data_IF_747983756246
#
_entry.id   IF_747983756246
#
_cell.length_a   1.000
_cell.length_b   1.000
_cell.length_c   1.000
_cell.angle_alpha   90.00
_cell.angle_beta   90.00
_cell.angle_gamma   90.00
#
_symmetry.space_group_name_H-M   'P 1'
#
loop_
_entity.id
_entity.type
_entity.pdbx_description
1 polymer ?
#
# COMPACT_ATOMS: atom_id res chain seq x y z
N UNK A 1 -14.27 7.58 -16.77
CA UNK A 1 -13.22 6.17 -16.41
C UNK A 1 -14.77 5.99 -15.31
N UNK A 2 -14.44 4.18 -15.34
CA UNK A 2 -15.63 4.00 -14.52
C UNK A 2 -15.09 3.81 -12.96
N UNK A 3 -16.20 4.58 -12.22
CA UNK A 3 -16.29 4.68 -10.32
C UNK A 3 -15.95 2.82 -10.47
N UNK A 4 -16.89 2.48 -10.33
CA UNK A 4 -17.54 0.42 -10.51
C UNK A 4 -16.01 0.33 -10.67
N UNK A 5 -14.54 0.59 -11.06
CA UNK A 5 -13.85 -0.12 -11.60
C UNK A 5 -12.89 -0.30 -10.27
N UNK A 6 -12.59 1.22 -9.40
CA UNK A 6 -12.26 1.75 -8.83
C UNK A 6 -12.49 0.97 -7.09
N UNK A 7 -14.04 0.79 -7.25
CA UNK A 7 -14.91 -0.25 -5.96
C UNK A 7 -13.90 -1.68 -6.08
N UNK A 8 -14.06 -2.08 -7.18
CA UNK A 8 -13.91 -3.58 -7.51
C UNK A 8 -12.01 -3.54 -7.09
N UNK A 9 -11.40 -2.65 -7.03
CA UNK A 9 -9.83 -2.68 -7.16
C UNK A 9 -9.38 -2.35 -5.57
N UNK A 10 -10.63 -1.64 -5.15
CA UNK A 10 -10.03 -1.30 -3.74
C UNK A 10 -10.72 -2.02 -2.88
N UNK A 11 -12.12 -3.14 -3.28
CA UNK A 11 -12.41 -4.16 -2.19
C UNK A 11 -11.84 -5.44 -1.91
N UNK A 12 -11.77 -5.24 -0.20
CA UNK A 12 -10.87 -6.05 0.03
C UNK A 12 -11.04 -7.82 0.47
N UNK A 13 -11.66 -7.94 -0.91
CA UNK A 13 -12.08 -9.58 -0.99
C UNK A 13 -11.52 -9.59 -2.34
N UNK A 14 -10.87 -8.27 -3.34
CA UNK A 14 -9.59 -8.83 -3.91
C UNK A 14 -9.17 -9.11 -3.93
N UNK A 15 -8.75 -10.38 -4.80
CA UNK A 15 -7.63 -11.61 -4.36
C UNK A 15 -5.90 -11.17 -4.16
N UNK A 16 -5.78 -10.17 -3.78
CA UNK A 16 -4.39 -9.30 -4.00
C UNK A 16 -3.49 -9.93 -2.59
N UNK A 17 -4.28 -10.36 -1.84
CA UNK A 17 -3.30 -11.46 -0.76
C UNK A 17 -3.36 -10.13 0.49
N UNK A 18 -3.34 -9.03 0.56
CA UNK A 18 -3.70 -8.08 1.55
C UNK A 18 -4.24 -8.48 2.86
N UNK A 19 -4.94 -9.19 2.77
CA UNK A 19 -5.49 -9.72 4.15
C UNK A 19 -4.78 -10.59 4.91
N UNK A 20 -3.79 -10.99 4.45
CA UNK A 20 -2.44 -12.35 5.14
C UNK A 20 -1.57 -11.07 5.74
N UNK A 21 -1.91 -9.90 5.41
CA UNK A 21 -0.52 -9.02 5.59
C UNK A 21 -1.07 -8.11 6.74
N UNK A 22 -0.76 -7.91 8.39
CA UNK A 22 -1.12 -6.93 8.83
C UNK A 22 -0.77 -5.17 8.81
N UNK A 23 0.25 -5.17 8.09
CA UNK A 23 0.84 -3.75 7.94
C UNK A 23 1.62 -3.33 8.75
N UNK A 24 2.37 -4.01 10.39
CA UNK A 24 2.95 -3.49 11.01
C UNK A 24 2.08 -3.87 12.64
N UNK A 25 0.81 -4.22 12.15
CA UNK A 25 -0.14 -3.79 13.52
C UNK A 25 0.23 -5.27 14.06
N UNK A 26 0.50 -5.96 13.05
CA UNK A 26 0.60 -7.37 14.65
C UNK A 26 1.74 -6.94 15.62
N UNK A 27 3.09 -6.34 15.21
CA UNK A 27 4.35 -5.56 15.75
C UNK A 27 3.84 -4.10 16.60
N UNK A 28 3.02 -3.94 16.59
CA UNK A 28 2.68 -2.46 17.45
C UNK A 28 1.83 -3.20 18.11
N UNK A 29 0.82 -4.08 18.45
CA UNK A 29 -0.08 -4.76 19.25
C UNK A 29 0.64 -5.40 20.29
N UNK A 30 1.35 -6.17 19.63
CA UNK A 30 2.25 -7.02 20.96
C UNK A 30 3.96 -6.09 21.68
N UNK A 31 3.84 -4.65 20.78
CA UNK A 31 4.69 -4.44 21.86
C UNK A 31 3.95 -3.06 22.76
N UNK A 32 2.50 -3.15 22.65
CA UNK A 32 1.54 -2.53 23.65
C UNK A 32 1.91 -1.06 23.34
N UNK A 33 1.74 -0.80 21.84
CA UNK A 33 1.22 0.41 21.01
C UNK A 33 0.02 0.80 20.52
N UNK A 34 -0.74 -0.42 20.11
CA UNK A 34 -1.51 -0.45 19.43
C UNK A 34 -2.53 -1.25 20.35
N UNK A 35 -3.75 -0.78 21.26
CA UNK A 35 -4.26 -1.46 22.40
C UNK A 35 -6.12 -0.87 22.00
N UNK A 36 -6.08 -0.67 20.71
CA UNK A 36 -7.48 -0.15 21.03
C UNK A 36 -7.93 0.87 19.99
N UNK A 37 -9.02 1.58 19.45
CA UNK A 37 -9.71 2.31 18.41
C UNK A 37 -8.82 3.61 18.55
N UNK A 38 -8.37 4.24 19.51
CA UNK A 38 -7.57 5.77 19.57
C UNK A 38 -5.88 5.54 19.39
N UNK A 39 -5.30 4.36 19.56
CA UNK A 39 -4.27 4.12 19.41
C UNK A 39 -4.03 3.27 18.22
N UNK A 40 -4.92 2.90 17.50
CA UNK A 40 -5.44 2.18 16.37
C UNK A 40 -5.08 3.70 15.19
N UNK A 41 -6.27 4.61 15.29
CA UNK A 41 -5.95 5.99 15.10
C UNK A 41 -4.87 6.44 14.30
N UNK A 42 -4.12 6.40 15.59
CA UNK A 42 -2.65 7.27 15.72
C UNK A 42 -1.56 6.36 14.68
N UNK A 43 -1.74 5.13 15.05
CA UNK A 43 -1.57 4.10 14.46
C UNK A 43 -1.18 4.35 12.77
N UNK A 44 -2.85 4.16 12.54
CA UNK A 44 -2.85 4.49 10.90
C UNK A 44 -2.69 6.00 10.50
N UNK A 45 -2.64 7.10 11.18
CA UNK A 45 -2.18 8.16 10.82
C UNK A 45 -1.10 8.85 10.69
N UNK A 46 -0.31 7.98 11.36
CA UNK A 46 1.53 7.55 11.26
C UNK A 46 1.99 7.24 9.78
N UNK A 47 1.17 6.27 9.83
CA UNK A 47 1.28 5.50 8.46
C UNK A 47 1.00 5.89 7.45
N UNK A 48 -0.10 6.61 7.36
CA UNK A 48 -0.80 6.89 6.72
C UNK A 48 0.16 8.43 5.83
N UNK A 49 0.67 9.27 6.51
CA UNK A 49 1.37 10.40 6.01
C UNK A 49 3.29 9.84 6.22
N UNK A 50 3.25 8.83 6.38
CA UNK A 50 4.81 8.35 6.16
C UNK A 50 4.46 7.39 4.91
N UNK A 51 4.78 6.19 5.24
CA UNK A 51 4.91 4.36 4.50
C UNK A 51 3.38 4.90 3.06
N UNK A 52 2.32 5.28 3.92
CA UNK A 52 1.15 5.33 2.77
C UNK A 52 1.47 6.86 1.86
N UNK A 53 1.40 7.62 2.30
CA UNK A 53 2.04 8.96 1.15
C UNK A 53 2.54 8.34 0.04
N UNK A 54 3.97 7.49 0.65
CA UNK A 54 4.87 7.26 -0.52
C UNK A 54 4.30 6.47 -1.55
N UNK A 55 3.50 5.44 -1.07
CA UNK A 55 2.68 4.36 -1.75
C UNK A 55 1.88 4.79 -2.86
N UNK A 56 1.26 6.03 -2.52
CA UNK A 56 0.76 6.82 -2.85
C UNK A 56 0.86 7.17 -4.27
N UNK A 57 1.85 7.90 -4.03
CA UNK A 57 3.05 8.77 -4.74
C UNK A 57 3.68 8.00 -5.77
N UNK A 58 3.85 6.67 -5.48
CA UNK A 58 4.16 5.68 -6.42
C UNK A 58 3.21 4.83 -7.41
N UNK A 59 2.13 4.87 -7.11
CA UNK A 59 1.00 4.43 -7.67
C UNK A 59 0.19 5.51 -8.23
N UNK A 60 0.36 6.58 -8.41
CA UNK A 60 -0.36 7.71 -9.16
C UNK A 60 0.53 7.74 -9.98
N UNK A 61 2.42 7.92 -10.15
CA UNK A 61 3.12 7.80 -10.74
C UNK A 61 3.15 6.57 -11.96
N UNK A 62 3.02 5.42 -11.53
CA UNK A 62 2.69 4.20 -12.02
C UNK A 62 1.44 4.47 -13.46
N UNK A 63 0.26 5.01 -12.69
CA UNK A 63 -1.02 5.34 -13.53
C UNK A 63 -0.48 6.34 -14.36
N UNK A 64 0.00 7.39 -14.10
CA UNK A 64 0.88 8.46 -14.97
C UNK A 64 1.01 7.44 -16.49
N UNK A 65 2.09 6.40 -16.27
CA UNK A 65 3.03 6.03 -17.02
C UNK A 65 4.20 6.31 -17.31
N UNK A 66 5.13 6.75 -15.95
CA UNK A 66 6.57 6.43 -15.60
C UNK A 66 6.75 5.00 -15.70
N UNK A 67 8.13 4.69 -16.17
CA UNK A 67 8.58 3.78 -16.12
C UNK A 67 8.59 3.05 -15.04
N UNK A 68 7.66 1.67 -14.92
CA UNK A 68 7.63 0.87 -13.67
C UNK A 68 8.77 0.60 -13.18
N UNK A 69 10.50 0.31 -13.87
CA UNK A 69 11.83 -0.20 -13.60
C UNK A 69 12.12 0.88 -12.74
N UNK A 70 11.83 2.67 -13.06
CA UNK A 70 12.41 3.12 -12.21
C UNK A 70 12.10 3.26 -10.90
N UNK A 71 10.30 3.16 -11.21
CA UNK A 71 9.42 3.39 -9.65
C UNK A 71 9.94 2.15 -8.98
N UNK A 72 10.02 0.74 -9.55
CA UNK A 72 10.68 0.02 -8.39
C UNK A 72 11.82 -0.25 -7.75
N UNK A 73 12.73 0.95 -8.46
CA UNK A 73 13.99 1.11 -7.63
C UNK A 73 14.00 2.48 -6.95
N UNK A 74 12.88 3.58 -7.19
CA UNK A 74 12.43 4.12 -6.46
C UNK A 74 11.83 3.68 -4.79
N UNK A 75 11.08 2.93 -4.94
CA UNK A 75 10.39 1.97 -3.87
C UNK A 75 11.73 1.49 -3.14
N UNK A 76 12.30 0.73 -3.78
CA UNK A 76 13.56 0.18 -2.94
C UNK A 76 14.28 1.10 -2.04
N UNK A 77 14.95 2.20 -3.14
CA UNK A 77 15.42 3.43 -2.19
C UNK A 77 14.72 3.88 -0.64
N UNK A 78 13.02 4.06 -0.89
CA UNK A 78 12.16 4.14 0.31
C UNK A 78 12.24 3.36 1.25
N UNK A 79 11.96 2.59 0.85
CA UNK A 79 12.18 1.14 1.87
C UNK A 79 13.03 0.32 2.38
N UNK A 80 13.67 0.49 3.16
CA UNK A 80 15.08 0.45 4.17
C UNK A 80 15.04 -1.41 4.73
N UNK A 81 14.12 -1.39 5.29
CA UNK A 81 13.89 -2.99 5.64
C UNK A 81 13.45 -3.89 4.43
N UNK A 82 14.72 -4.79 4.44
CA UNK A 82 14.71 -6.04 3.30
C UNK A 82 13.61 -6.65 3.69
N UNK A 83 12.76 -7.06 4.79
CA UNK A 83 11.56 -7.34 5.20
C UNK A 83 10.37 -7.06 4.69
N UNK A 84 10.36 -5.43 4.72
CA UNK A 84 8.88 -5.06 3.84
C UNK A 84 9.10 -4.63 2.38
N UNK A 85 10.52 -4.88 2.11
CA UNK A 85 10.65 -4.84 0.25
C UNK A 85 10.12 -6.22 -0.15
N UNK A 86 10.70 -7.57 0.51
CA UNK A 86 9.84 -8.89 0.49
C UNK A 86 8.43 -9.08 0.43
N UNK A 87 8.00 -8.16 1.82
CA UNK A 87 6.59 -8.46 1.72
C UNK A 87 5.73 -7.58 0.69
N UNK A 88 6.48 -6.52 -0.08
CA UNK A 88 6.26 -5.32 -0.82
C UNK A 88 5.81 -5.99 -2.03
N UNK A 89 7.16 -6.92 -2.78
CA UNK A 89 7.47 -7.67 -3.42
C UNK A 89 6.35 -8.72 -3.60
N UNK A 90 6.28 -9.80 -2.57
CA UNK A 90 4.68 -10.88 -2.44
C UNK A 90 3.47 -10.11 -2.45
N UNK A 91 3.09 -8.95 -2.14
CA UNK A 91 2.02 -8.12 -2.57
C UNK A 91 1.97 -8.05 -3.93
N UNK A 92 2.85 -7.47 -4.37
CA UNK A 92 2.89 -7.25 -5.96
C UNK A 92 2.43 -8.16 -6.84
N UNK A 93 3.58 -9.38 -7.00
CA UNK A 93 2.84 -10.61 -7.35
C UNK A 93 1.31 -11.28 -7.89
N UNK A 94 0.99 -11.27 -6.29
CA UNK A 94 -0.01 -10.91 -5.64
C UNK A 94 -1.21 -10.08 -6.96
N UNK A 95 -1.01 -9.14 -6.67
CA UNK A 95 -1.43 -7.86 -6.95
C UNK A 95 -1.92 -8.26 -8.38
N UNK A 96 -0.57 -8.12 -8.84
CA UNK A 96 -0.31 -8.66 -10.48
C UNK A 96 -0.91 -10.16 -10.95
N UNK A 97 -1.15 -10.67 -10.32
CA UNK A 97 -1.80 -12.76 -10.78
C UNK A 97 -3.20 -12.14 -10.92
N UNK A 98 -3.56 -11.53 -9.97
CA UNK A 98 -5.34 -11.39 -9.79
C UNK A 98 -5.65 -10.43 -10.95
N UNK A 99 -4.70 -9.04 -11.42
CA UNK A 99 -5.51 -7.89 -12.08
C UNK A 99 -5.63 -8.58 -13.72
N UNK A 100 -3.97 -9.54 -13.69
CA UNK A 100 -3.96 -10.14 -15.37
C UNK A 100 -5.61 -10.60 -15.59
N UNK A 101 -6.21 -11.82 -14.58
CA UNK A 101 -7.07 -12.54 -15.08
C UNK A 101 -8.55 -10.89 -15.29
N UNK A 102 -8.60 -10.36 -14.54
CA UNK A 102 -10.01 -9.62 -14.25
C UNK A 102 -9.97 -8.04 -15.36
N UNK A 103 -8.30 -7.26 -15.86
CA UNK A 103 -8.02 -6.71 -16.86
C UNK A 103 -6.79 -6.65 -17.08
N UNK A 104 -6.65 -8.04 -18.46
CA UNK A 104 -5.86 -8.54 -19.33
C UNK A 104 -5.11 -6.88 -20.02
N UNK A 105 -3.72 -7.17 -19.88
CA UNK A 105 -2.67 -5.93 -20.33
C UNK A 105 -1.90 -6.14 -20.52
N UNK A 106 -1.10 -6.11 -22.42
CA UNK A 106 0.26 -6.01 -22.68
C UNK A 106 0.86 -5.92 -21.58
N UNK A 107 0.98 -4.55 -20.83
CA UNK A 107 1.45 -3.79 -19.87
C UNK A 107 1.64 -4.62 -18.29
N UNK A 108 0.88 -5.58 -17.87
CA UNK A 108 1.07 -6.17 -17.13
C UNK A 108 1.73 -7.34 -17.52
N UNK A 109 1.31 -7.84 -18.33
CA UNK A 109 2.40 -9.16 -19.00
C UNK A 109 3.83 -8.45 -18.90
N UNK A 110 4.06 -7.61 -19.59
CA UNK A 110 5.59 -7.12 -19.66
C UNK A 110 6.25 -6.37 -18.28
N UNK A 111 5.47 -6.00 -17.24
CA UNK A 111 5.65 -5.82 -16.06
C UNK A 111 6.11 -6.79 -15.39
N UNK A 112 5.08 -7.90 -15.39
CA UNK A 112 5.55 -9.49 -14.80
C UNK A 112 6.93 -10.31 -15.26
N UNK A 113 6.54 -10.18 -16.69
CA UNK A 113 8.33 -10.91 -17.15
C UNK A 113 9.59 -9.96 -16.86
N UNK A 114 9.42 -8.58 -16.68
CA UNK A 114 10.58 -7.31 -16.08
C UNK A 114 11.03 -8.51 -14.62
N UNK A 115 9.94 -8.25 -13.59
CA UNK A 115 9.89 -8.88 -12.38
C UNK A 115 9.41 -9.99 -11.87
N UNK A 116 9.94 -10.76 -12.23
CA UNK A 116 9.58 -12.78 -12.16
C UNK A 116 9.70 -12.80 -10.83
N UNK A 117 10.31 -12.08 -9.61
CA UNK A 117 9.73 -12.53 -8.42
C UNK A 117 8.75 -10.98 -7.69
N UNK A 118 8.07 -10.09 -8.42
CA UNK A 118 7.49 -9.32 -8.15
C UNK A 118 8.11 -7.70 -8.13
N UNK A 119 7.19 -6.75 -8.63
CA UNK A 119 7.45 -5.51 -8.70
C UNK A 119 7.66 -5.07 -6.97
N UNK A 120 7.23 -4.06 -6.40
CA UNK A 120 6.72 -3.18 -5.59
C UNK A 120 5.61 -3.16 -5.49
N UNK A 121 4.51 -3.85 -4.81
CA UNK A 121 2.76 -3.65 -4.96
C UNK A 121 2.81 -2.22 -5.02
N UNK A 122 2.88 -0.90 -4.62
CA UNK A 122 2.45 0.30 -5.11
C UNK A 122 2.20 0.38 -6.78
N UNK A 123 3.66 0.04 -7.39
CA UNK A 123 4.44 0.20 -8.61
C UNK A 123 3.54 -0.46 -9.18
N UNK A 124 2.42 -1.98 -9.21
CA UNK A 124 1.65 -2.50 -9.72
C UNK A 124 0.53 -2.29 -9.73
N UNK A 125 0.13 -1.37 -8.55
CA UNK A 125 -1.22 -0.93 -8.27
C UNK A 125 -1.58 -0.09 -9.22
N UNK A 126 -0.43 0.76 -9.62
CA UNK A 126 -0.44 2.19 -10.55
C UNK A 126 -0.64 1.58 -11.99
N UNK A 127 -0.42 0.40 -12.60
CA UNK A 127 -0.35 -0.08 -14.05
C UNK A 127 -1.51 -0.96 -14.12
N UNK A 128 -1.47 -1.69 -12.84
CA UNK A 128 -3.04 -2.16 -12.74
C UNK A 128 -4.41 -1.46 -12.64
N UNK A 129 -4.40 -0.19 -12.02
CA UNK A 129 -4.90 0.65 -11.75
C UNK A 129 -5.06 1.53 -13.39
N UNK A 130 -3.95 1.67 -13.85
CA UNK A 130 -4.49 1.94 -15.29
C UNK A 130 -5.10 0.87 -16.61
N UNK A 131 -4.32 -0.52 -15.92
CA UNK A 131 -4.96 -1.42 -17.39
C UNK A 131 -6.74 -1.33 -16.61
N UNK A 132 -7.43 -0.82 -15.26
CA UNK A 132 -8.50 -1.15 -15.18
C UNK A 132 -9.12 0.26 -15.48
N UNK A 133 -8.45 0.88 -16.88
CA UNK A 133 -8.91 2.45 -16.93
C UNK A 133 -9.44 3.37 -15.95
N UNK A 134 -8.61 3.55 -14.99
CA UNK A 134 -8.06 4.31 -13.69
C UNK A 134 -7.38 5.17 -13.84
N UNK A 135 -7.87 6.19 -13.05
CA UNK A 135 -6.55 7.67 -12.98
C UNK A 135 -5.51 7.67 -12.00
N UNK A 136 -4.52 8.36 -11.76
CA UNK A 136 -3.63 8.74 -10.90
C UNK A 136 -4.49 9.05 -9.83
N UNK A 137 -5.34 10.02 -9.66
CA UNK A 137 -5.88 9.96 -8.17
C UNK A 137 -6.45 8.64 -7.52
N UNK A 138 -7.25 8.17 -8.79
CA UNK A 138 -7.95 7.04 -7.81
C UNK A 138 -6.50 5.51 -7.51
N UNK A 139 -5.65 5.31 -8.21
CA UNK A 139 -4.42 4.65 -7.94
C UNK A 139 -3.87 5.09 -6.60
N UNK A 140 -3.75 6.14 -5.94
CA UNK A 140 -3.30 7.26 -4.93
C UNK A 140 -4.80 6.66 -3.75
N UNK A 141 -5.63 6.79 -4.31
CA UNK A 141 -7.29 6.48 -3.46
C UNK A 141 -6.67 4.84 -2.62
N UNK A 142 -6.62 3.76 -3.71
CA UNK A 142 -6.15 2.60 -3.31
C UNK A 142 -4.94 2.60 -2.37
N UNK A 143 -4.05 3.28 -2.93
CA UNK A 143 -2.91 2.93 -1.86
C UNK A 143 -2.90 3.52 -0.60
N UNK A 144 -3.63 4.72 -0.38
CA UNK A 144 -3.85 5.14 0.86
C UNK A 144 -5.01 4.58 1.51
N UNK A 145 -6.02 3.94 1.37
CA UNK A 145 -7.19 2.84 1.73
C UNK A 145 -6.77 1.92 2.43
N UNK A 146 -5.50 1.14 1.66
CA UNK A 146 -5.09 -0.39 2.10
C UNK A 146 -3.77 0.51 3.25
N UNK A 147 -3.50 1.49 2.80
CA UNK A 147 -2.39 1.57 4.07
C UNK A 147 -2.48 1.41 5.31
N UNK A 148 -4.29 1.95 5.51
CA UNK A 148 -4.92 1.96 6.94
C UNK A 148 -5.88 0.54 7.23
N UNK A 149 -6.59 0.56 6.03
CA UNK A 149 -7.49 -0.42 5.64
C UNK A 149 -7.39 -2.21 6.28
N UNK A 150 -5.62 -2.29 5.85
CA UNK A 150 -4.75 -3.56 6.60
C UNK A 150 -5.04 -3.55 7.97
N UNK A 151 -4.08 -2.16 8.60
CA UNK A 151 -4.31 -2.38 10.02
C UNK A 151 -5.73 -2.70 10.66
N UNK A 152 -6.36 -1.86 10.62
CA UNK A 152 -7.51 -1.65 10.99
C UNK A 152 -8.23 -3.17 10.93
N UNK A 153 -8.23 -4.08 9.57
CA UNK A 153 -8.60 -5.34 9.50
C UNK A 153 -8.05 -6.38 10.48
N UNK A 154 -6.74 -6.09 10.51
CA UNK A 154 -5.78 -7.17 11.83
C UNK A 154 -5.69 -6.72 12.74
N UNK A 155 -5.73 -5.33 13.34
CA UNK A 155 -6.74 -5.35 15.00
C UNK A 155 -8.00 -5.81 15.56
N UNK A 156 -8.97 -6.05 14.87
CA UNK A 156 -10.16 -6.71 15.03
C UNK A 156 -9.62 -8.25 15.26
N UNK A 157 -8.91 -8.78 14.29
CA UNK A 157 -8.23 -10.47 14.76
C UNK A 157 -7.47 -10.31 15.82
N UNK A 158 -6.32 -9.12 16.11
CA UNK A 158 -5.05 -9.39 17.35
C UNK A 158 -6.10 -9.01 18.34
N UNK A 159 -7.01 -8.19 19.08
CA UNK A 159 -7.41 -7.47 19.80
C UNK A 159 -8.68 -8.01 19.85
N UNK A 160 -9.69 -8.54 19.27
CA UNK A 160 -10.94 -8.52 19.45
C UNK A 160 -12.05 -7.05 19.96
N UNK A 161 -11.20 -6.33 18.80
CA UNK A 161 -11.65 -4.95 19.19
C UNK A 161 -12.73 -5.08 17.71
N UNK A 162 -13.79 -4.44 18.50
CA UNK A 162 -15.44 -4.16 17.88
C UNK A 162 -15.16 -4.08 16.59
N UNK A 163 -15.44 -4.35 15.17
CA UNK A 163 -15.66 -4.20 13.71
C UNK A 163 -15.89 -2.60 13.52
N UNK A 164 -17.34 -2.25 14.42
CA UNK A 164 -17.92 -0.91 14.04
C UNK A 164 -16.39 0.13 14.49
N UNK A 165 -15.41 -0.17 15.50
CA UNK A 165 -14.90 1.24 16.18
C UNK A 165 -13.63 1.05 15.02
N UNK A 166 -13.17 -0.19 14.57
CA UNK A 166 -11.97 -0.35 13.41
C UNK A 166 -12.20 0.56 12.32
N UNK A 167 -13.91 0.68 11.94
CA UNK A 167 -14.71 0.91 10.68
C UNK A 167 -14.52 2.43 11.05
N UNK A 168 -15.06 3.21 12.15
CA UNK A 168 -14.99 4.12 12.89
C UNK A 168 -13.85 5.24 12.38
N UNK A 169 -12.75 4.26 13.03
CA UNK A 169 -10.84 5.01 12.89
C UNK A 169 -11.28 5.16 11.22
N UNK A 170 -11.36 4.34 10.15
CA UNK A 170 -11.10 4.37 8.82
C UNK A 170 -11.76 5.73 8.38
N UNK A 171 -13.46 6.14 8.86
CA UNK A 171 -14.26 7.13 8.71
C UNK A 171 -13.16 8.18 8.73
N UNK A 172 -13.41 8.35 10.22
CA UNK A 172 -12.52 9.65 10.73
C UNK A 172 -11.53 10.06 10.16
N UNK A 173 -10.22 9.21 9.60
CA UNK A 173 -9.13 9.52 8.75
C UNK A 173 -9.33 9.56 7.64
N UNK A 174 -10.78 9.94 6.90
CA UNK A 174 -11.36 10.13 5.10
C UNK A 174 -10.66 11.03 5.13
N UNK A 175 -10.92 12.45 6.06
CA UNK A 175 -10.58 14.04 5.52
C UNK A 175 -8.80 13.51 5.16
N UNK A 176 -8.33 13.46 6.28
CA UNK A 176 -6.92 12.93 5.94
C UNK A 176 -5.96 12.60 4.58
N UNK A 177 -6.99 11.31 4.29
CA UNK A 177 -6.99 10.33 2.96
C UNK A 177 -6.76 11.11 1.91
N UNK A 178 -7.84 12.50 1.97
CA UNK A 178 -8.07 13.04 0.85
C UNK A 178 -6.67 14.03 0.32
N UNK A 179 -6.64 14.75 1.77
CA UNK A 179 -5.33 15.31 2.00
C UNK A 179 -3.76 14.60 1.16
N UNK A 180 -3.47 13.80 2.09
CA UNK A 180 -2.48 12.41 1.36
C UNK A 180 -2.65 12.23 0.22
N UNK A 181 -3.81 12.35 -0.46
CA UNK A 181 -3.89 11.45 -1.94
C UNK A 181 -3.48 13.12 -3.05
N UNK A 182 -4.24 14.22 -2.25
CA UNK A 182 -3.63 14.90 -3.17
C UNK A 182 -2.30 15.86 -3.33
N UNK A 183 -1.43 16.03 -2.45
CA UNK A 183 -0.42 15.95 -1.63
C UNK A 183 0.74 14.26 -2.99
N UNK A 184 0.03 13.13 -2.61
CA UNK A 184 0.84 12.41 -3.49
C UNK A 184 0.52 12.32 -5.20
N UNK A 185 -0.51 12.86 -5.88
CA UNK A 185 -0.81 13.06 -6.61
C UNK A 185 -0.05 14.47 -7.32
N UNK A 186 -0.13 15.30 -6.79
CA UNK A 186 1.02 16.53 -6.98
C UNK A 186 2.56 16.17 -7.05
N UNK A 187 2.91 15.33 -6.25
CA UNK A 187 4.19 14.75 -6.43
C UNK A 187 4.75 13.67 -7.57
N UNK A 188 3.64 13.03 -7.92
CA UNK A 188 3.74 12.19 -9.03
C UNK A 188 3.41 12.70 -10.26
N UNK A 189 2.80 13.75 -10.60
CA UNK A 189 2.77 14.60 -11.78
C UNK A 189 4.10 15.28 -11.72
N UNK A 190 4.56 15.75 -11.31
CA UNK A 190 6.24 15.94 -11.61
C UNK A 190 7.73 15.23 -11.21
N UNK A 191 7.27 13.93 -11.29
CA UNK A 191 8.00 13.07 -12.05
C UNK A 191 8.03 12.72 -12.79
N UNK A 192 7.32 13.42 -13.97
CA UNK A 192 7.36 13.78 -15.25
C UNK A 192 8.05 13.86 -15.93
N UNK A 193 8.79 15.67 -15.21
CA UNK A 193 9.29 16.92 -15.36
C UNK A 193 10.76 16.58 -14.88
N UNK A 194 11.18 16.10 -13.41
CA UNK A 194 11.51 16.66 -12.84
C UNK A 194 12.30 14.79 -12.12
N UNK A 195 11.71 14.18 -12.73
CA UNK A 195 11.98 12.66 -12.34
C UNK A 195 11.91 12.03 -10.81
N UNK A 196 12.34 10.47 -10.54
CA UNK A 196 11.71 9.86 -9.58
C UNK A 196 12.11 10.80 -8.38
N UNK A 197 13.13 11.14 -8.25
CA UNK A 197 13.77 12.35 -7.27
C UNK A 197 12.67 13.30 -6.47
N UNK A 198 11.55 13.55 -7.63
CA UNK A 198 10.07 14.79 -6.94
C UNK A 198 9.22 13.36 -6.11
N UNK A 199 9.57 12.32 -6.01
CA UNK A 199 8.78 11.74 -5.24
C UNK A 199 8.73 11.37 -3.27
N UNK A 200 7.83 11.55 -2.79
CA UNK A 200 7.91 11.59 -1.29
C UNK A 200 8.92 10.59 -0.67
N UNK A 201 9.74 10.88 0.32
CA UNK A 201 10.44 10.01 0.88
C UNK A 201 10.39 9.73 2.44
N UNK A 202 9.01 9.98 2.80
CA UNK A 202 8.39 9.96 4.41
C UNK A 202 8.71 8.46 4.96
N UNK A 203 9.51 8.84 5.60
CA UNK A 203 10.36 7.44 6.30
C UNK A 203 9.02 6.75 7.78
N UNK A 204 9.06 5.48 7.79
CA UNK A 204 8.20 5.43 8.88
C UNK A 204 9.51 4.32 10.01
N UNK A 205 10.48 4.88 10.89
CA UNK A 205 11.35 4.05 11.25
C UNK A 205 10.85 2.68 12.19
N UNK A 206 9.77 3.02 12.88
CA UNK A 206 8.91 1.72 13.56
C UNK A 206 8.21 0.66 12.83
N UNK A 207 7.75 1.20 11.76
CA UNK A 207 7.92 0.05 11.00
C UNK A 207 8.74 -0.54 10.54
N UNK A 208 9.64 0.01 9.52
CA UNK A 208 11.08 -0.61 9.09
C UNK A 208 11.53 -1.54 10.27
N UNK A 209 12.26 -1.32 11.75
CA UNK A 209 12.04 -2.11 12.49
C UNK A 209 11.46 -2.87 13.12
N UNK A 210 10.09 -2.83 13.27
CA UNK A 210 8.88 -3.96 13.17
C UNK A 210 8.96 -5.01 12.46
N UNK A 211 9.10 -4.56 11.02
CA UNK A 211 9.43 -5.76 10.02
C UNK A 211 10.37 -6.48 10.29
N UNK A 212 11.50 -5.95 10.65
CA UNK A 212 12.98 -6.87 10.52
C UNK A 212 12.47 -7.83 11.79
N UNK A 213 12.05 -7.23 12.80
CA UNK A 213 11.76 -7.76 14.12
C UNK A 213 10.42 -9.30 14.25
N UNK A 214 9.80 -8.95 13.32
CA UNK A 214 8.21 -9.56 12.81
C UNK A 214 8.63 -10.42 11.87
N UNK A 215 9.82 -10.24 11.18
CA UNK A 215 10.24 -11.63 10.24
C UNK A 215 11.63 -12.51 11.00
N UNK A 216 11.49 -12.50 12.15
CA UNK A 216 12.28 -13.08 13.29
C UNK A 216 11.59 -13.99 14.00
N UNK A 217 10.27 -13.70 14.02
CA UNK A 217 9.15 -14.04 15.10
C UNK A 217 9.22 -15.88 14.72
N UNK A 218 9.40 -16.54 15.75
CA UNK A 218 9.05 -18.21 15.32
C UNK A 218 7.87 -18.36 15.34
N UNK A 219 6.22 -17.86 15.56
CA UNK A 219 5.23 -17.84 15.64
C UNK A 219 4.40 -16.70 15.24
N UNK A 220 3.66 -16.29 14.09
CA UNK A 220 2.82 -15.18 13.86
C UNK A 220 1.51 -15.43 13.43
N UNK A 221 0.87 -14.47 13.09
CA UNK A 221 -0.79 -14.46 12.82
C UNK A 221 -0.85 -13.98 11.48
N UNK A 222 0.03 -13.06 11.25
CA UNK A 222 0.16 -12.63 9.32
C UNK A 222 1.45 -12.64 8.92
N UNK A 223 1.75 -12.75 7.63
CA UNK A 223 2.74 -12.54 6.98
C UNK A 223 3.86 -11.37 7.13
N UNK A 224 3.51 -10.53 7.35
CA UNK A 224 4.32 -9.30 8.05
C UNK A 224 3.29 -8.10 8.73
#
# INVERSE_FOLDING_TARGET
>A
MSRAALLVLADGRFPAGGHAHSGGAEVAVKAGRVTGAASLEDFCRGRLHTAGRVAAALAAAAALGVDPVSLDSAADARTPSPALRGAARKLGRQLMRAARAVWPSGELDALALAFPKGAHQPVVLGVVARAAGLGPVDAAYCAVYESVSGPASATVRLLSLDPFEATAVLARLAPEMDLVVDLAVEAARRVVDEGVDALPAGSSPLLEIGAEVHAGWAVRLFAS
#
